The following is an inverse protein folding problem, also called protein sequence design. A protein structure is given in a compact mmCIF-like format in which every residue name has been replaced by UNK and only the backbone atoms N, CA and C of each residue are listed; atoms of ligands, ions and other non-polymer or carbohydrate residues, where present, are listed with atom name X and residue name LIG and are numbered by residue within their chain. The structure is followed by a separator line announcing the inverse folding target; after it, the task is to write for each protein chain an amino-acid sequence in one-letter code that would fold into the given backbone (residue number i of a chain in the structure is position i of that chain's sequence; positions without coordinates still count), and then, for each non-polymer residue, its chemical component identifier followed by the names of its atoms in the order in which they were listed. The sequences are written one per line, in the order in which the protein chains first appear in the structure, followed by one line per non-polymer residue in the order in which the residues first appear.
data_IF_027803964054
#
_entry.id   IF_027803964054
#
_cell.length_a   1.000
_cell.length_b   1.000
_cell.length_c   1.000
_cell.angle_alpha   90.00
_cell.angle_beta   90.00
_cell.angle_gamma   90.00
#
_symmetry.space_group_name_H-M   'P 1'
#
loop_
_entity.id
_entity.type
_entity.pdbx_description
1 polymer ?
#
# COMPACT_ATOMS: atom_id res chain seq x y z
N UNK A 1 -3.33 -12.39 30.62
CA UNK A 1 -2.98 -12.22 29.77
C UNK A 1 -1.96 -11.09 29.42
N UNK A 2 -0.28 -11.73 29.24
CA UNK A 2 0.71 -11.02 29.09
C UNK A 2 1.13 -10.92 27.60
N UNK A 3 0.59 -11.32 26.82
CA UNK A 3 1.32 -11.77 25.32
C UNK A 3 -0.01 -10.62 24.25
N UNK A 4 0.77 -9.96 23.61
CA UNK A 4 0.32 -9.55 21.94
C UNK A 4 -0.36 -10.26 20.78
N UNK A 5 -1.26 -9.54 20.46
CA UNK A 5 -1.49 -11.03 19.38
C UNK A 5 -1.39 -10.04 18.01
N UNK A 6 -0.52 -10.05 17.24
CA UNK A 6 0.18 -9.91 15.75
C UNK A 6 -0.37 -10.65 15.03
N UNK A 7 -1.59 -9.87 13.60
CA UNK A 7 -1.95 -10.61 12.71
C UNK A 7 -1.07 -10.36 10.99
N UNK A 8 -0.61 -10.76 10.54
CA UNK A 8 -0.49 -10.79 9.16
C UNK A 8 1.25 -10.80 9.19
N UNK A 9 1.80 -11.52 8.45
CA UNK A 9 3.37 -11.42 8.86
C UNK A 9 4.39 -10.63 7.44
N UNK A 10 3.11 -9.98 6.37
CA UNK A 10 3.66 -8.74 5.72
C UNK A 10 4.76 -8.10 6.75
N UNK A 11 5.08 -6.87 5.48
CA UNK A 11 6.42 -5.94 5.46
C UNK A 11 6.14 -5.46 7.04
N UNK A 12 4.19 -4.57 7.18
CA UNK A 12 3.74 -3.74 8.49
C UNK A 12 4.13 -5.12 9.64
N UNK A 13 3.60 -6.23 9.20
CA UNK A 13 3.94 -6.99 10.55
C UNK A 13 5.12 -7.62 10.96
N UNK A 14 6.08 -7.63 9.91
CA UNK A 14 7.69 -7.79 10.31
C UNK A 14 7.88 -6.76 11.01
N UNK A 15 7.52 -5.55 10.81
CA UNK A 15 7.99 -4.28 11.27
C UNK A 15 7.55 -4.39 12.79
N UNK A 16 6.82 -4.29 13.19
CA UNK A 16 5.83 -4.27 14.91
C UNK A 16 6.53 -5.45 15.24
N UNK A 17 6.34 -6.69 14.67
CA UNK A 17 7.35 -7.74 15.60
C UNK A 17 8.91 -7.31 15.63
N UNK A 18 9.38 -6.53 15.18
CA UNK A 18 10.49 -6.47 15.30
C UNK A 18 10.97 -5.34 16.44
N UNK A 19 9.72 -4.41 16.50
CA UNK A 19 9.50 -3.63 17.97
C UNK A 19 9.53 -3.97 18.96
N UNK A 20 8.12 -5.05 18.76
CA UNK A 20 8.01 -5.57 20.04
C UNK A 20 8.97 -6.50 20.34
N UNK A 21 10.26 -7.36 19.88
CA UNK A 21 10.64 -8.24 20.18
C UNK A 21 12.34 -7.20 20.92
N UNK A 22 12.27 -6.33 20.15
CA UNK A 22 13.69 -5.13 21.04
C UNK A 22 13.38 -4.90 21.89
N UNK A 23 11.43 -4.69 22.47
CA UNK A 23 11.39 -3.72 23.69
C UNK A 23 10.86 -5.30 24.89
N UNK A 24 11.25 -6.39 24.25
CA UNK A 24 10.51 -7.33 25.07
C UNK A 24 9.32 -7.95 25.23
N UNK A 25 8.71 -7.80 24.62
CA UNK A 25 7.67 -6.78 25.02
C UNK A 25 6.85 -8.91 24.17
N UNK A 26 6.52 -9.68 24.75
CA UNK A 26 6.25 -10.98 24.17
C UNK A 26 4.52 -11.20 23.59
N UNK A 27 4.55 -11.62 22.37
CA UNK A 27 3.58 -12.10 21.32
C UNK A 27 3.89 -13.38 20.61
N UNK A 28 2.27 -13.40 20.28
CA UNK A 28 2.02 -14.45 18.94
C UNK A 28 1.80 -13.70 17.77
N UNK A 29 2.70 -14.08 16.45
CA UNK A 29 1.95 -13.88 15.53
C UNK A 29 1.53 -15.00 14.51
N UNK A 30 0.26 -14.53 13.80
CA UNK A 30 0.00 -15.34 12.69
C UNK A 30 -0.40 -14.84 11.51
N UNK A 31 0.09 -16.05 10.58
CA UNK A 31 -0.37 -15.65 9.14
C UNK A 31 -1.10 -17.03 8.50
N UNK A 32 -1.76 -16.14 7.95
CA UNK A 32 -2.43 -17.49 6.80
C UNK A 32 -1.82 -18.12 5.85
N UNK A 33 -0.87 -17.44 5.18
CA UNK A 33 0.38 -18.01 4.43
C UNK A 33 1.25 -19.21 5.29
N UNK A 34 2.01 -19.59 4.12
CA UNK A 34 3.01 -20.54 4.35
C UNK A 34 4.66 -20.11 4.79
N UNK A 35 4.70 -18.50 4.18
CA UNK A 35 5.77 -17.72 4.70
C UNK A 35 5.32 -15.89 4.70
N UNK A 36 6.60 -15.52 5.25
CA UNK A 36 6.88 -14.16 5.06
C UNK A 36 6.74 -13.53 3.56
N UNK A 37 6.16 -12.39 4.11
CA UNK A 37 6.40 -11.22 2.60
C UNK A 37 4.99 -10.95 2.27
N UNK A 38 3.85 -11.03 2.77
CA UNK A 38 2.39 -10.63 2.45
C UNK A 38 2.10 -10.59 0.64
N UNK A 39 1.55 -9.78 -0.02
CA UNK A 39 1.34 -9.42 -1.08
C UNK A 39 2.57 -9.88 -2.33
N UNK A 40 3.71 -9.74 -1.54
CA UNK A 40 5.18 -10.02 -2.80
C UNK A 40 5.14 -10.95 -2.72
N UNK A 41 4.95 -12.27 -1.90
CA UNK A 41 4.63 -13.67 -2.35
C UNK A 41 3.57 -14.01 -3.50
N UNK A 42 3.92 -14.34 -4.88
CA UNK A 42 3.14 -14.73 -5.69
C UNK A 42 2.19 -15.67 -5.71
N UNK A 43 2.86 -16.83 -4.72
CA UNK A 43 2.31 -17.99 -3.85
C UNK A 43 1.39 -18.09 -2.80
N UNK A 44 1.27 -16.70 -2.24
CA UNK A 44 0.29 -16.15 -1.40
C UNK A 44 -1.05 -15.97 -1.67
N UNK A 45 -1.87 -17.31 -1.66
CA UNK A 45 -3.57 -17.04 -2.29
C UNK A 45 -4.30 -15.87 -1.80
N UNK A 46 -4.51 -15.40 -3.42
CA UNK A 46 -5.41 -14.10 -3.07
C UNK A 46 -4.64 -12.64 -3.24
N UNK A 47 -2.65 -12.64 -3.56
CA UNK A 47 -1.82 -11.93 -3.82
C UNK A 47 -2.78 -10.99 -4.75
N UNK A 48 -2.70 -9.52 -4.87
CA UNK A 48 -2.79 -8.83 -6.43
C UNK A 48 -0.98 -8.42 -6.82
N UNK A 49 -0.45 -9.29 -7.12
CA UNK A 49 0.67 -9.63 -7.64
C UNK A 49 1.18 -10.13 -8.89
N UNK A 50 1.48 -9.68 -10.28
CA UNK A 50 1.76 -10.40 -10.94
C UNK A 50 2.89 -10.15 -11.34
N UNK A 51 3.84 -10.91 -12.29
CA UNK A 51 5.21 -11.44 -12.74
C UNK A 51 6.08 -10.31 -13.01
N UNK A 52 5.24 -8.95 -13.82
CA UNK A 52 5.95 -7.72 -14.26
C UNK A 52 5.89 -6.71 -13.34
N UNK A 53 5.11 -7.06 -11.75
CA UNK A 53 5.11 -6.05 -10.91
C UNK A 53 6.33 -5.63 -10.30
N UNK A 54 6.75 -4.60 -10.24
CA UNK A 54 7.83 -3.56 -9.68
C UNK A 54 7.82 -3.04 -8.48
N UNK A 55 8.75 -2.35 -7.64
CA UNK A 55 8.28 -1.96 -6.43
C UNK A 55 7.80 -0.18 -6.90
N UNK A 56 7.52 0.86 -6.45
CA UNK A 56 6.64 2.05 -7.52
C UNK A 56 7.63 3.33 -6.58
N UNK A 57 8.67 2.41 -5.36
CA UNK A 57 9.48 3.68 -5.16
C UNK A 57 10.77 2.95 -5.00
N UNK A 58 11.95 3.77 -5.34
CA UNK A 58 13.44 3.76 -5.45
C UNK A 58 13.89 2.52 -4.06
N UNK A 59 14.84 1.78 -4.60
CA UNK A 59 15.67 0.50 -4.02
C UNK A 59 15.87 1.18 -2.54
N UNK A 60 16.26 2.65 -2.95
CA UNK A 60 17.46 3.37 -1.97
C UNK A 60 16.50 4.28 -0.63
N UNK A 61 15.35 4.68 -1.04
CA UNK A 61 14.33 4.70 -0.39
C UNK A 61 13.05 4.34 0.60
N UNK A 62 13.30 2.98 -0.04
CA UNK A 62 11.80 1.65 0.53
C UNK A 62 12.85 0.68 1.58
N UNK A 63 13.89 0.41 1.66
CA UNK A 63 14.06 -0.31 2.82
C UNK A 63 13.53 0.03 4.24
N UNK A 64 13.71 -1.16 5.03
CA UNK A 64 13.43 -0.77 6.31
C UNK A 64 14.37 0.17 7.37
N UNK A 65 14.34 0.41 8.05
CA UNK A 65 14.91 1.65 9.19
C UNK A 65 16.12 0.60 9.38
N UNK A 66 17.45 0.98 9.75
CA UNK A 66 18.58 -0.04 9.84
C UNK A 66 18.59 -1.05 9.27
N UNK A 67 18.13 -1.78 8.05
CA UNK A 67 17.90 -2.46 7.07
C UNK A 67 17.38 -2.28 5.89
N UNK A 68 18.74 -1.64 4.74
CA UNK A 68 18.46 -1.32 3.75
C UNK A 68 18.54 -2.04 2.76
N UNK A 69 17.94 -2.13 1.64
CA UNK A 69 17.75 -2.90 0.51
C UNK A 69 19.63 -2.86 0.00
N UNK A 70 19.74 -4.03 -0.71
CA UNK A 70 21.20 -4.19 -1.27
C UNK A 70 21.18 -3.69 -2.00
N UNK A 71 22.73 -3.21 -2.42
CA UNK A 71 23.22 -1.84 -3.18
C UNK A 71 23.00 -3.06 -5.02
N UNK A 72 23.04 -4.27 -4.74
CA UNK A 72 23.16 -5.09 -5.85
C UNK A 72 21.96 -4.98 -6.67
N UNK A 73 20.74 -4.65 -6.20
CA UNK A 73 19.14 -4.50 -6.78
C UNK A 73 19.03 -3.40 -7.47
N UNK A 74 18.05 -3.55 -8.53
CA UNK A 74 17.95 -2.33 -9.54
C UNK A 74 16.94 -1.10 -8.90
N UNK A 75 17.06 -0.33 -9.73
CA UNK A 75 16.51 1.14 -8.97
C UNK A 75 15.23 0.89 -8.18
N UNK A 76 14.40 0.32 -9.19
CA UNK A 76 13.03 -0.25 -8.50
C UNK A 76 12.74 -1.71 -8.99
N UNK A 77 13.32 -2.76 -7.30
CA UNK A 77 13.07 -4.38 -7.43
C UNK A 77 11.99 -4.80 -8.41
N UNK A 78 11.94 -5.61 -8.49
CA UNK A 78 10.76 -6.68 -8.85
C UNK A 78 10.04 -7.46 -7.58
N UNK A 79 9.10 -7.84 -7.51
CA UNK A 79 8.11 -9.14 -6.52
C UNK A 79 8.97 -9.84 -6.09
N UNK A 80 10.14 -10.44 -6.73
CA UNK A 80 10.71 -11.78 -6.40
C UNK A 80 11.75 -11.33 -5.20
N UNK A 81 12.97 -9.95 -6.03
CA UNK A 81 13.52 -9.33 -5.01
C UNK A 81 13.14 -8.72 -3.97
N UNK A 82 12.04 -8.13 -4.09
CA UNK A 82 11.33 -7.61 -2.81
C UNK A 82 11.17 -8.64 -1.89
N UNK A 83 10.36 -9.70 -2.35
CA UNK A 83 10.08 -11.21 -1.70
C UNK A 83 11.41 -11.60 -1.14
N UNK A 84 12.37 -11.36 -1.64
CA UNK A 84 13.68 -12.33 -1.11
C UNK A 84 14.53 -11.26 0.41
N UNK A 85 13.99 -9.26 0.09
CA UNK A 85 14.44 -8.64 0.93
C UNK A 85 13.88 -9.08 2.24
N UNK A 86 12.33 -9.35 2.21
CA UNK A 86 11.35 -9.11 3.03
C UNK A 86 11.59 -10.52 3.73
N UNK A 87 12.22 -11.88 3.24
CA UNK A 87 12.34 -12.77 3.74
C UNK A 87 13.99 -12.93 3.94
N UNK A 88 15.01 -12.23 4.07
CA UNK A 88 16.19 -11.83 4.53
C UNK A 88 15.78 -10.80 5.89
N UNK A 89 15.01 -9.84 5.76
CA UNK A 89 14.70 -9.12 7.04
C UNK A 89 13.71 -10.05 8.67
N UNK A 90 13.25 -10.75 7.96
CA UNK A 90 12.66 -11.75 8.67
C UNK A 90 13.64 -12.84 9.60
N UNK A 91 14.54 -13.27 8.27
CA UNK A 91 15.43 -13.71 9.10
C UNK A 91 16.61 -13.24 10.18
N UNK A 92 16.96 -11.93 9.20
CA UNK A 92 18.48 -11.19 10.19
C UNK A 92 17.78 -10.70 11.72
N UNK A 93 16.14 -10.73 11.88
CA UNK A 93 15.75 -10.50 13.08
C UNK A 93 15.10 -11.72 13.67
N UNK A 94 15.39 -12.87 13.04
CA UNK A 94 14.69 -13.56 14.10
C UNK A 94 13.69 -14.05 14.23
N UNK A 95 12.12 -12.92 13.31
CA UNK A 95 11.66 -13.21 13.85
C UNK A 95 10.34 -14.71 13.43
N UNK A 96 10.37 -15.07 12.20
CA UNK A 96 9.92 -16.41 11.83
C UNK A 96 9.77 -17.51 12.88
N UNK A 97 10.31 -17.29 14.17
CA UNK A 97 10.57 -18.50 15.03
C UNK A 97 8.57 -17.93 16.27
N UNK A 98 8.51 -16.62 16.48
CA UNK A 98 7.01 -16.56 16.38
C UNK A 98 5.84 -16.49 16.27
N UNK A 99 6.00 -17.03 14.53
CA UNK A 99 5.08 -16.89 13.40
C UNK A 99 4.41 -18.52 13.21
N UNK A 100 3.20 -18.29 14.23
CA UNK A 100 2.34 -19.56 13.51
C UNK A 100 1.64 -19.47 12.12
N UNK A 101 2.43 -19.87 10.92
CA UNK A 101 2.27 -19.84 9.18
C UNK A 101 1.35 -21.16 9.28
N UNK A 102 0.16 -20.70 8.22
CA UNK A 102 -0.54 -21.31 7.57
C UNK A 102 -2.29 -21.26 8.91
N UNK A 103 -1.87 -19.84 9.48
CA UNK A 103 -2.91 -20.09 10.72
C UNK A 103 -3.55 -19.09 10.34
N UNK A 104 -5.07 -18.86 9.69
CA UNK A 104 -5.73 -17.61 9.34
C UNK A 104 -6.56 -17.42 11.09
N UNK A 105 -6.47 -15.96 11.55
CA UNK A 105 -7.92 -15.89 12.34
C UNK A 105 -8.82 -15.17 11.83
N UNK A 106 -10.16 -15.97 12.31
CA UNK A 106 -11.34 -15.69 12.07
C UNK A 106 -12.20 -15.05 12.71
N UNK A 107 -11.88 -14.56 13.76
CA UNK A 107 -12.66 -13.56 14.83
C UNK A 107 -11.88 -12.81 15.43
N UNK A 108 -12.45 -12.08 16.29
CA UNK A 108 -11.69 -11.19 17.39
C UNK A 108 -12.70 -10.59 18.36
N UNK A 109 -12.65 -11.16 19.68
CA UNK A 109 -13.79 -10.36 20.46
C UNK A 109 -13.34 -9.68 22.17
N UNK A 110 -13.77 -8.63 21.75
CA UNK A 110 -13.49 -8.27 23.66
C UNK A 110 -13.28 -8.87 24.61
N UNK A 111 -12.69 -8.71 25.63
CA UNK A 111 -12.63 -10.03 26.53
C UNK A 111 -12.13 -9.65 28.05
N UNK A 112 -12.36 -9.24 28.69
CA UNK A 112 -12.36 -8.06 30.01
C UNK A 112 -11.72 -7.02 29.22
N UNK A 113 -10.21 -6.52 30.13
CA UNK A 113 -9.34 -5.66 29.45
C UNK A 113 -8.36 -6.14 28.04
N UNK A 114 -8.54 -7.50 28.04
CA UNK A 114 -8.24 -7.80 26.48
C UNK A 114 -9.07 -8.63 25.82
N UNK A 115 -8.35 -8.99 24.76
CA UNK A 115 -8.94 -9.94 23.49
C UNK A 115 -9.19 -11.14 23.41
N UNK A 116 -10.21 -12.40 22.89
CA UNK A 116 -10.41 -13.22 22.54
C UNK A 116 -10.40 -13.48 21.35
N UNK A 117 -9.06 -13.79 20.33
CA UNK A 117 -8.92 -14.26 19.31
C UNK A 117 -9.23 -15.66 18.77
N UNK A 118 -9.69 -15.95 17.76
CA UNK A 118 -10.44 -16.95 17.54
C UNK A 118 -10.06 -17.62 15.90
N UNK A 119 -9.54 -18.82 15.75
CA UNK A 119 -8.56 -18.84 14.79
C UNK A 119 -10.09 -19.76 13.93
N UNK A 120 -9.21 -20.14 12.56
CA UNK A 120 -9.88 -20.95 11.68
C UNK A 120 -10.10 -22.72 11.84
N UNK A 121 -9.47 -22.85 12.59
CA UNK A 121 -9.36 -23.96 13.47
C UNK A 121 -10.96 -24.42 14.50
N UNK A 122 -10.79 -23.05 15.18
CA UNK A 122 -11.98 -23.31 16.21
C UNK A 122 -11.18 -23.18 17.35
N UNK A 123 -9.36 -22.70 17.57
CA UNK A 123 -9.21 -22.70 18.83
C UNK A 123 -9.32 -21.42 19.03
N UNK A 124 -9.51 -20.74 20.36
CA UNK A 124 -9.25 -19.40 21.34
C UNK A 124 -8.10 -19.02 22.10
N UNK A 125 -7.59 -17.41 21.95
CA UNK A 125 -6.71 -17.63 22.57
C UNK A 125 -6.56 -16.36 22.87
N UNK A 126 -6.56 -15.97 24.40
CA UNK A 126 -6.51 -14.39 25.06
C UNK A 126 -4.93 -13.82 25.07
N UNK A 127 -5.36 -12.38 24.59
CA UNK A 127 -4.63 -11.55 24.67
C UNK A 127 -4.62 -10.12 24.92
N UNK A 128 -3.54 -9.63 25.50
CA UNK A 128 -3.91 -8.33 25.97
C UNK A 128 -4.21 -7.04 25.17
N UNK A 129 -3.66 -7.35 23.84
CA UNK A 129 -3.83 -6.45 22.57
C UNK A 129 -3.85 -7.18 21.59
N UNK A 130 -4.32 -6.61 20.23
CA UNK A 130 -4.44 -6.85 18.96
C UNK A 130 -4.13 -6.35 18.03
N UNK A 131 -3.03 -6.21 17.25
CA UNK A 131 -2.33 -5.59 15.79
C UNK A 131 -2.82 -6.15 14.97
N UNK A 132 -3.66 -5.39 14.36
CA UNK A 132 -3.98 -5.80 12.55
C UNK A 132 -3.04 -5.69 11.70
N UNK A 133 -2.38 -6.23 10.89
CA UNK A 133 -1.29 -6.09 9.88
C UNK A 133 -1.38 -6.76 8.58
N UNK A 134 -3.07 -7.28 8.25
CA UNK A 134 -3.21 -7.94 6.90
C UNK A 134 -3.38 -7.02 6.09
N UNK A 135 -2.86 -6.04 5.91
CA UNK A 135 -2.63 -4.80 4.84
C UNK A 135 -4.04 -4.90 3.45
N UNK A 136 -4.31 -4.10 2.48
CA UNK A 136 -5.76 -3.11 2.63
C UNK A 136 -5.83 -3.72 0.81
N UNK A 137 -5.54 -4.84 0.32
CA UNK A 137 -5.31 -4.81 -1.04
C UNK A 137 -6.05 -6.39 -1.36
N UNK A 138 -6.47 -6.72 -0.41
CA UNK A 138 -7.17 -8.69 -0.82
C UNK A 138 -8.86 -8.48 -1.18
N UNK A 139 -9.54 -7.47 -1.08
CA UNK A 139 -10.45 -7.15 -0.98
C UNK A 139 -11.19 -6.66 -2.80
N UNK A 140 -10.67 -7.07 -3.82
CA UNK A 140 -11.19 -6.96 -5.38
C UNK A 140 -12.22 -5.83 -5.09
N UNK A 141 -12.36 -4.43 -5.62
CA UNK A 141 -13.23 -3.72 -6.13
C UNK A 141 -13.62 -4.06 -7.65
N UNK A 142 -14.72 -4.24 -7.53
CA UNK A 142 -15.35 -4.82 -9.09
C UNK A 142 -16.96 -3.87 -9.66
N UNK A 143 -16.50 -2.80 -10.45
CA UNK A 143 -17.71 -1.78 -11.17
C UNK A 143 -18.23 -2.68 -11.82
N UNK A 144 -19.67 -2.26 -11.72
CA UNK A 144 -20.55 -3.12 -12.50
C UNK A 144 -21.35 -2.07 -13.21
N UNK A 145 -21.31 -2.64 -14.99
CA UNK A 145 -21.39 -1.76 -15.97
C UNK A 145 -23.23 -2.73 -17.39
N UNK A 146 -24.34 -2.18 -17.53
CA UNK A 146 -25.38 -2.21 -17.88
C UNK A 146 -24.81 -2.79 -19.14
N UNK A 147 -25.79 -4.26 -19.28
CA UNK A 147 -25.87 -5.09 -20.63
C UNK A 147 -25.04 -6.58 -19.95
N UNK A 148 -24.70 -7.12 -21.28
CA UNK A 148 -24.43 -8.32 -21.59
C UNK A 148 -22.85 -8.51 -21.75
N UNK A 149 -21.73 -8.83 -21.41
CA UNK A 149 -20.57 -9.79 -21.98
C UNK A 149 -20.73 -10.67 -22.20
N UNK A 150 -20.26 -11.51 -23.14
CA UNK A 150 -20.29 -13.23 -23.66
C UNK A 150 -18.15 -13.36 -23.34
N UNK A 151 -17.54 -12.30 -22.99
CA UNK A 151 -16.10 -12.93 -22.84
C UNK A 151 -15.89 -12.70 -21.86
N UNK A 152 -14.67 -13.26 -21.18
CA UNK A 152 -14.11 -13.25 -19.73
C UNK A 152 -14.08 -11.93 -18.80
N UNK A 153 -14.62 -11.64 -17.95
CA UNK A 153 -14.75 -10.62 -16.77
C UNK A 153 -13.03 -10.75 -15.42
N UNK A 154 -12.61 -10.50 -15.36
CA UNK A 154 -11.56 -10.64 -14.15
C UNK A 154 -11.69 -9.09 -13.70
N UNK A 155 -10.73 -9.37 -11.82
CA UNK A 155 -9.91 -8.26 -11.29
C UNK A 155 -8.71 -8.70 -11.92
N UNK A 156 -7.68 -7.56 -11.56
CA UNK A 156 -6.30 -7.42 -11.98
C UNK A 156 -5.54 -8.59 -10.26
N UNK A 157 -6.64 -8.28 -9.42
CA UNK A 157 -5.66 -9.41 -8.69
C UNK A 157 -6.00 -11.19 -9.04
N UNK A 158 -6.23 -11.21 -9.70
CA UNK A 158 -6.19 -12.52 -10.36
C UNK A 158 -5.27 -12.64 -11.70
N UNK A 159 -4.81 -11.41 -12.34
CA UNK A 159 -3.83 -11.31 -13.13
C UNK A 159 -2.15 -12.12 -12.95
N UNK A 160 -1.48 -12.86 -13.45
CA UNK A 160 -0.29 -13.31 -13.02
C UNK A 160 0.72 -12.33 -14.21
N UNK A 161 0.50 -13.42 -15.49
CA UNK A 161 1.21 -13.05 -16.48
C UNK A 161 0.87 -12.71 -17.81
N UNK A 162 1.65 -11.87 -18.93
CA UNK A 162 1.61 -11.76 -20.34
C UNK A 162 1.15 -12.51 -21.09
N UNK A 163 1.57 -14.09 -20.76
CA UNK A 163 1.29 -14.95 -21.42
C UNK A 163 -0.20 -15.09 -21.08
N UNK A 164 -0.93 -14.86 -20.43
CA UNK A 164 -2.36 -14.87 -20.76
C UNK A 164 -3.16 -14.15 -21.76
N UNK A 165 -2.53 -13.09 -22.20
CA UNK A 165 -3.04 -12.06 -23.25
C UNK A 165 -3.04 -13.06 -24.85
N UNK A 166 -2.54 -13.63 -24.78
CA UNK A 166 -1.53 -14.70 -26.28
C UNK A 166 -3.19 -14.55 -27.31
N UNK A 167 -3.04 -13.96 -28.11
CA UNK A 167 -4.35 -14.55 -29.38
C UNK A 167 -5.65 -13.28 -28.65
N UNK A 168 -5.61 -12.36 -27.92
CA UNK A 168 -7.14 -11.71 -27.23
C UNK A 168 -6.77 -10.43 -27.32
N UNK A 169 -8.28 -9.97 -27.78
CA UNK A 169 -8.50 -8.30 -27.59
C UNK A 169 -8.61 -7.72 -25.89
N UNK A 170 -7.52 -7.38 -25.07
CA UNK A 170 -7.63 -7.32 -23.64
C UNK A 170 -8.09 -5.68 -23.56
N UNK A 171 -8.79 -5.24 -22.88
CA UNK A 171 -9.55 -4.13 -22.42
C UNK A 171 -9.22 -4.36 -20.74
N UNK A 172 -8.38 -2.85 -20.27
CA UNK A 172 -7.93 -3.11 -19.16
C UNK A 172 -8.95 -1.55 -18.51
N UNK A 173 -9.57 -1.83 -17.88
CA UNK A 173 -10.36 -1.04 -16.98
C UNK A 173 -9.66 -0.12 -15.74
N UNK A 174 -9.05 1.27 -15.72
CA UNK A 174 -8.74 1.99 -14.68
C UNK A 174 -7.11 2.52 -15.39
N UNK A 175 -6.33 3.10 -14.55
CA UNK A 175 -5.28 3.75 -15.13
C UNK A 175 -4.48 3.93 -13.88
N UNK A 176 -4.49 3.11 -12.33
CA UNK A 176 -3.60 3.20 -11.53
C UNK A 176 -2.52 2.59 -12.24
N UNK A 177 -1.66 1.99 -10.77
CA UNK A 177 0.07 1.49 -11.39
C UNK A 177 -0.58 -0.14 -11.85
N UNK A 178 -1.11 -0.76 -11.42
CA UNK A 178 -1.45 -1.98 -11.85
C UNK A 178 -1.94 -1.71 -13.83
N UNK A 179 -3.15 -0.78 -13.97
CA UNK A 179 -3.86 -0.58 -14.72
C UNK A 179 -2.85 -0.27 -15.82
N UNK A 180 -1.98 0.29 -15.72
CA UNK A 180 -0.42 0.68 -16.24
C UNK A 180 0.21 -0.35 -16.86
N UNK A 181 0.96 -0.87 -15.42
CA UNK A 181 1.87 -2.45 -16.00
C UNK A 181 1.10 -3.20 -16.77
N UNK A 182 -0.29 -3.60 -16.78
CA UNK A 182 -0.93 -4.46 -17.20
C UNK A 182 -1.21 -4.50 -18.73
N UNK A 183 -1.68 -2.87 -18.98
CA UNK A 183 -1.72 -2.32 -20.53
C UNK A 183 -0.42 -2.59 -20.95
N UNK A 184 0.76 -2.71 -20.49
CA UNK A 184 2.23 -2.37 -21.25
C UNK A 184 2.07 -3.93 -21.31
N UNK A 185 1.74 -4.79 -20.32
CA UNK A 185 1.98 -6.47 -20.58
C UNK A 185 0.80 -6.53 -21.67
N UNK A 186 -0.20 -6.55 -21.92
CA UNK A 186 -1.46 -6.14 -22.77
C UNK A 186 -0.44 -5.93 -24.47
N UNK A 187 -0.08 -4.78 -24.49
CA UNK A 187 0.53 -4.32 -25.28
C UNK A 187 1.70 -5.22 -26.07
N UNK A 188 2.30 -6.25 -25.54
CA UNK A 188 3.26 -6.56 -25.57
C UNK A 188 3.25 -8.29 -26.22
N UNK A 189 1.88 -8.53 -25.45
CA UNK A 189 1.25 -10.11 -25.93
C UNK A 189 0.14 -10.24 -26.11
N UNK A 190 -0.99 -9.25 -26.37
CA UNK A 190 -2.12 -9.27 -27.15
C UNK A 190 -2.66 -8.97 -28.64
N UNK A 191 -3.73 -9.12 -28.91
CA UNK A 191 -3.86 -9.26 -30.55
C UNK A 191 -4.55 -7.85 -30.42
N UNK A 192 -4.71 -7.09 -29.04
CA UNK A 192 -4.92 -6.02 -29.57
C UNK A 192 -5.45 -5.60 -27.69
N UNK A 193 -5.05 -4.35 -27.63
CA UNK A 193 -4.53 -3.93 -26.25
C UNK A 193 -5.22 -2.39 -26.22
N UNK A 194 -6.41 -2.32 -24.87
CA UNK A 194 -7.11 -1.41 -24.75
C UNK A 194 -7.50 -0.88 -23.48
N UNK A 195 -7.03 0.70 -23.22
CA UNK A 195 -7.06 0.84 -21.94
C UNK A 195 -7.97 2.37 -21.56
N UNK A 196 -9.33 1.57 -20.49
CA UNK A 196 -10.05 2.64 -20.09
C UNK A 196 -9.74 3.37 -19.24
N UNK A 197 -10.32 4.85 -19.74
CA UNK A 197 -9.58 5.93 -18.80
C UNK A 197 -10.65 6.61 -18.18
N UNK A 198 -11.48 6.63 -17.25
CA UNK A 198 -12.52 7.64 -16.90
C UNK A 198 -12.04 9.12 -16.30
N UNK A 199 -10.79 9.40 -16.07
CA UNK A 199 -9.99 11.00 -15.32
C UNK A 199 -8.92 10.60 -15.72
N UNK A 200 -8.67 11.74 -16.44
CA UNK A 200 -6.90 12.13 -16.62
C UNK A 200 -6.16 12.30 -14.96
N UNK A 201 -4.67 11.22 -15.43
CA UNK A 201 -3.71 11.31 -14.23
C UNK A 201 -2.38 11.98 -14.60
N UNK A 202 -1.90 12.35 -13.43
CA UNK A 202 -0.16 12.99 -13.89
C UNK A 202 0.69 12.07 -14.07
N UNK A 203 1.28 11.36 -15.40
CA UNK A 203 1.99 10.42 -15.12
C UNK A 203 3.60 11.07 -15.12
N UNK A 204 4.46 10.01 -14.26
CA UNK A 204 5.54 10.73 -13.86
C UNK A 204 6.60 9.58 -14.15
N UNK A 205 7.81 9.85 -14.84
CA UNK A 205 8.40 8.98 -15.34
C UNK A 205 9.46 8.18 -14.14
N UNK A 206 10.06 7.12 -14.44
CA UNK A 206 10.24 6.27 -13.04
C UNK A 206 11.83 7.17 -12.72
N UNK A 207 12.66 7.94 -14.07
CA UNK A 207 13.53 8.62 -13.42
C UNK A 207 14.05 10.20 -14.87
N UNK A 208 14.30 10.77 -13.75
CA UNK A 208 14.52 12.14 -14.65
C UNK A 208 15.84 12.24 -14.44
N UNK A 209 16.61 12.51 -15.68
CA UNK A 209 18.03 12.81 -16.05
C UNK A 209 18.82 11.47 -15.37
N UNK A 210 18.57 10.31 -15.38
CA UNK A 210 18.93 8.86 -14.80
C UNK A 210 18.72 8.91 -13.29
N UNK A 211 18.37 9.31 -12.60
CA UNK A 211 17.88 9.48 -11.36
C UNK A 211 16.47 8.72 -11.17
N UNK A 212 16.08 8.49 -10.45
CA UNK A 212 14.82 7.70 -9.82
C UNK A 212 13.87 8.69 -9.09
N UNK A 213 12.99 8.80 -9.74
CA UNK A 213 12.17 10.65 -9.48
C UNK A 213 11.93 10.59 -8.10
N UNK A 214 11.53 9.83 -7.38
CA UNK A 214 11.76 10.25 -6.02
C UNK A 214 13.16 10.48 -4.69
N UNK A 215 14.16 10.03 -5.84
CA UNK A 215 15.25 10.27 -5.03
C UNK A 215 15.63 11.82 -5.70
N UNK A 216 15.36 11.69 -7.04
CA UNK A 216 15.06 13.35 -7.61
C UNK A 216 14.80 14.32 -6.82
N UNK A 217 13.52 14.06 -6.31
CA UNK A 217 12.58 15.03 -5.40
C UNK A 217 13.69 14.96 -4.07
N UNK A 218 13.68 14.03 -3.28
CA UNK A 218 14.51 13.72 -2.17
C UNK A 218 15.95 14.82 -2.06
N UNK A 219 16.58 15.14 -3.24
CA UNK A 219 17.75 15.55 -3.61
C UNK A 219 17.74 17.50 -3.65
N UNK A 220 16.62 17.71 -4.28
CA UNK A 220 15.72 19.12 -4.24
C UNK A 220 15.95 20.27 -3.37
N UNK A 221 15.82 20.97 -3.33
CA UNK A 221 15.47 21.95 -2.32
C UNK A 221 14.29 22.03 -1.47
N UNK A 222 14.45 21.69 -0.11
CA UNK A 222 13.22 21.81 0.86
C UNK A 222 11.97 23.14 0.20
N UNK A 223 11.54 23.33 -0.65
CA UNK A 223 10.90 24.82 -1.37
C UNK A 223 9.32 24.36 -1.02
N UNK A 224 8.43 25.42 -0.11
CA UNK A 224 6.94 25.14 0.05
C UNK A 224 6.22 24.28 -1.22
N UNK A 225 5.37 23.71 -1.39
CA UNK A 225 4.91 22.99 -2.26
C UNK A 225 4.13 23.90 -3.51
N UNK A 226 3.82 25.02 -2.89
CA UNK A 226 3.20 25.69 -3.47
C UNK A 226 3.88 26.38 -5.23
N UNK A 227 5.55 26.28 -4.58
CA UNK A 227 6.46 26.42 -5.89
C UNK A 227 7.09 25.09 -6.39
N UNK A 228 7.37 24.38 -5.62
CA UNK A 228 7.43 23.03 -6.29
C UNK A 228 6.62 22.07 -6.95
N UNK A 229 5.69 22.64 -7.23
CA UNK A 229 4.33 22.04 -8.14
C UNK A 229 4.47 22.63 -9.09
N UNK A 230 4.08 23.86 -10.02
CA UNK A 230 4.52 24.16 -10.80
C UNK A 230 5.58 24.34 -11.92
N UNK A 231 6.41 24.25 -10.83
CA UNK A 231 8.26 23.91 -11.64
C UNK A 231 8.43 22.61 -12.10
N UNK A 232 8.50 21.70 -11.28
CA UNK A 232 7.72 20.01 -11.37
C UNK A 232 6.92 19.66 -12.39
N UNK A 233 5.76 20.44 -12.67
CA UNK A 233 5.04 20.42 -13.66
C UNK A 233 5.26 21.01 -14.78
N UNK A 234 5.98 22.07 -15.17
CA UNK A 234 6.61 22.77 -15.97
C UNK A 234 7.84 21.50 -16.59
N UNK A 235 8.55 20.93 -15.70
CA UNK A 235 9.57 20.12 -15.73
C UNK A 235 9.29 18.31 -16.82
N UNK A 236 8.00 18.18 -16.18
CA UNK A 236 7.22 17.39 -17.29
C UNK A 236 6.52 17.50 -17.61
N UNK A 237 5.97 18.13 -18.60
CA UNK A 237 6.04 19.02 -19.66
C UNK A 237 7.11 19.21 -20.70
N UNK A 238 8.40 19.64 -20.32
CA UNK A 238 9.29 19.33 -21.16
C UNK A 238 9.91 17.82 -21.03
N UNK A 239 10.05 17.21 -20.39
CA UNK A 239 10.33 15.99 -21.02
C UNK A 239 9.54 15.07 -21.39
N UNK A 240 8.13 14.87 -21.05
CA UNK A 240 6.99 14.24 -22.11
C UNK A 240 6.39 14.72 -22.80
N UNK A 241 5.96 16.46 -23.19
CA UNK A 241 5.33 17.07 -23.90
C UNK A 241 3.48 16.96 -23.21
N UNK A 242 2.42 17.08 -24.15
CA UNK A 242 1.44 17.35 -24.23
C UNK A 242 1.02 15.29 -24.07
N UNK A 243 0.37 15.30 -22.83
CA UNK A 243 -0.02 13.74 -23.44
C UNK A 243 -1.69 13.39 -23.94
N UNK A 244 -2.10 14.41 -24.36
CA UNK A 244 -3.14 14.29 -24.29
C UNK A 244 -3.33 13.98 -25.67
N UNK A 245 -2.27 14.50 -26.86
CA UNK A 245 -2.31 14.03 -28.19
C UNK A 245 -1.96 12.29 -28.09
N UNK A 246 -1.48 11.86 -26.99
CA UNK A 246 -1.45 10.25 -27.17
C UNK A 246 -3.23 9.62 -26.79
N UNK A 247 -4.54 10.56 -26.47
CA UNK A 247 -5.64 10.31 -26.16
C UNK A 247 -5.40 10.03 -24.77
N UNK A 248 -4.69 10.48 -23.67
CA UNK A 248 -5.33 10.59 -22.28
C UNK A 248 -5.98 11.75 -22.19
N UNK A 249 -6.97 11.79 -20.76
CA UNK A 249 -7.82 12.68 -20.74
C UNK A 249 -6.64 13.81 -19.62
N UNK A 250 -6.93 15.32 -20.01
CA UNK A 250 -6.58 15.73 -19.29
C UNK A 250 -6.55 16.18 -17.65
N UNK A 251 -5.60 15.86 -17.01
CA UNK A 251 -6.11 15.33 -15.02
C UNK A 251 -7.25 16.76 -15.17
N UNK A 252 -8.04 16.34 -13.64
CA UNK A 252 -8.97 17.23 -13.44
C UNK A 252 -8.24 18.01 -12.32
N UNK A 253 -6.77 17.65 -11.77
CA UNK A 253 -6.56 17.96 -11.01
C UNK A 253 -4.84 18.27 -10.52
N UNK A 254 -4.38 19.60 -9.74
CA UNK A 254 -3.21 19.71 -10.03
C UNK A 254 -2.32 18.54 -9.43
N UNK A 255 -0.94 18.27 -9.57
CA UNK A 255 0.12 18.10 -9.57
C UNK A 255 0.07 17.17 -7.74
N UNK A 256 0.10 16.18 -7.60
CA UNK A 256 0.32 15.61 -5.84
C UNK A 256 -1.03 15.65 -5.76
N UNK A 257 -2.40 16.30 -6.05
CA UNK A 257 -3.74 16.24 -5.44
C UNK A 257 -4.21 14.50 -5.54
N UNK A 258 -3.56 13.61 -6.08
CA UNK A 258 -3.47 12.82 -6.50
C UNK A 258 -2.61 11.60 -6.16
N UNK A 259 -2.47 10.67 -6.19
CA UNK A 259 -1.25 9.73 -5.90
C UNK A 259 -0.84 9.70 -7.96
N UNK A 260 0.62 10.25 -8.04
CA UNK A 260 0.50 9.74 -8.99
C UNK A 260 1.11 8.67 -10.21
N UNK A 261 0.70 8.76 -11.48
CA UNK A 261 1.23 7.50 -11.97
C UNK A 261 2.79 7.18 -12.49
N UNK A 262 3.48 6.27 -11.90
CA UNK A 262 5.05 6.34 -11.96
C UNK A 262 4.89 4.84 -12.66
N UNK A 263 5.30 5.24 -14.73
CA UNK A 263 5.50 4.34 -15.35
C UNK A 263 5.99 4.98 -16.36
N UNK A 264 7.34 4.07 -17.26
CA UNK A 264 7.71 5.21 -18.05
C UNK A 264 7.23 4.28 -19.29
N UNK A 265 7.06 2.91 -19.51
CA UNK A 265 6.60 2.31 -20.48
C UNK A 265 5.52 2.67 -20.97
N UNK A 266 4.36 2.93 -20.44
CA UNK A 266 2.69 3.30 -20.93
C UNK A 266 2.78 4.15 -22.22
N UNK A 267 3.88 5.66 -21.69
CA UNK A 267 4.02 6.25 -22.76
C UNK A 267 4.64 6.05 -23.95
N UNK A 268 5.42 5.27 -24.08
CA UNK A 268 6.51 4.27 -25.18
C UNK A 268 5.23 3.39 -25.71
N UNK A 269 4.46 2.74 -25.14
CA UNK A 269 3.39 1.51 -25.70
C UNK A 269 2.26 2.77 -26.43
N UNK A 270 1.83 4.04 -25.86
CA UNK A 270 0.95 4.61 -26.73
C UNK A 270 1.54 5.60 -27.47
N UNK A 271 2.76 5.78 -27.21
CA UNK A 271 3.69 6.55 -28.97
C UNK A 271 3.09 5.88 -30.54
N UNK A 272 3.49 4.44 -29.76
CA UNK A 272 3.76 3.21 -31.09
C UNK A 272 2.28 2.95 -31.21
N UNK A 273 1.61 3.16 -30.97
CA UNK A 273 -0.13 2.60 -30.92
C UNK A 273 -0.10 1.36 -30.08
N UNK A 274 0.29 0.51 -29.54
CA UNK A 274 0.47 -0.80 -29.29
C UNK A 274 -1.03 -0.85 -28.03
N UNK A 275 -1.40 0.44 -27.57
CA UNK A 275 -1.98 0.61 -26.45
C UNK A 275 -3.02 1.68 -27.09
N UNK A 276 -4.46 1.36 -27.18
CA UNK A 276 -5.45 2.27 -27.40
C UNK A 276 -6.10 2.93 -26.37
N UNK A 277 -6.08 4.43 -26.02
CA UNK A 277 -7.17 4.59 -24.65
C UNK A 277 -8.36 4.69 -25.47
N UNK A 278 -9.26 4.42 -24.23
CA UNK A 278 -10.65 4.56 -24.28
C UNK A 278 -11.18 5.52 -23.31
N UNK A 279 -12.26 6.56 -23.15
CA UNK A 279 -13.16 6.49 -22.37
C UNK A 279 -13.70 5.66 -20.84
N UNK A 280 -14.46 6.18 -20.41
CA UNK A 280 -15.11 5.27 -19.26
C UNK A 280 -16.29 4.35 -20.28
N UNK A 281 -16.18 3.02 -19.50
CA UNK A 281 -17.22 1.93 -20.11
C UNK A 281 -18.91 2.67 -19.70
N UNK A 282 -19.23 2.67 -21.01
CA UNK A 282 -21.03 2.71 -20.80
C UNK A 282 -22.04 1.79 -20.68
N UNK A 283 -21.41 0.97 -21.38
CA UNK A 283 -22.16 -0.36 -21.63
C UNK A 283 -21.91 -2.03 -22.18
N UNK A 284 -22.17 -2.99 -22.21
CA UNK A 284 -21.59 -4.36 -22.23
C UNK A 284 -22.54 -4.87 -23.61
N UNK A 285 -21.78 -5.50 -24.73
CA UNK A 285 -22.55 -5.65 -25.88
C UNK A 285 -22.79 -6.32 -26.43
N UNK A 286 -22.62 -7.86 -25.94
CA UNK A 286 -22.24 -8.65 -26.48
C UNK A 286 -20.65 -9.62 -26.54
N UNK A 287 -20.07 -9.16 -27.41
CA UNK A 287 -18.79 -9.53 -27.64
C UNK A 287 -17.86 -8.11 -27.60
N UNK A 288 -18.68 -7.05 -27.67
CA UNK A 288 -18.51 -5.90 -27.58
C UNK A 288 -18.57 -4.77 -26.27
N UNK A 289 -17.34 -3.36 -25.99
CA UNK A 289 -18.06 -2.64 -25.18
C UNK A 289 -18.20 -1.60 -25.54
N UNK A 290 -19.19 -0.70 -25.30
CA UNK A 290 -19.28 0.36 -25.56
C UNK A 290 -18.91 1.31 -24.76
N UNK A 291 -18.22 2.89 -24.83
CA UNK A 291 -17.75 3.48 -24.29
C UNK A 291 -18.79 5.27 -24.52
N UNK A 292 -18.15 6.09 -23.40
CA UNK A 292 -18.85 7.09 -23.31
C UNK A 292 -18.88 8.09 -24.05
N UNK A 293 -18.22 8.12 -25.11
CA UNK A 293 -17.72 8.60 -26.82
C UNK A 293 -18.91 7.70 -27.56
N UNK A 294 -19.76 6.35 -27.05
CA UNK A 294 -20.37 6.65 -28.52
C UNK A 294 -19.72 5.27 -29.06
N UNK A 295 -18.05 5.25 -29.08
CA UNK A 295 -16.89 4.33 -29.62
C UNK A 295 -17.40 2.97 -29.12
N UNK A 296 -16.97 1.95 -29.87
CA UNK A 296 -17.28 0.31 -29.37
C UNK A 296 -16.06 -0.26 -30.17
N UNK A 297 -15.35 -1.14 -29.38
CA UNK A 297 -14.33 -2.06 -29.20
C UNK A 297 -14.91 -3.37 -29.31
N UNK A 298 -14.53 -4.45 -29.98
CA UNK A 298 -14.79 -6.09 -30.04
C UNK A 298 -13.47 -6.54 -28.49
N UNK A 299 -14.04 -7.28 -27.67
CA UNK A 299 -12.92 -7.37 -26.79
C UNK A 299 -13.43 -8.86 -26.49
N UNK A 300 -12.23 -9.61 -25.90
CA UNK A 300 -12.20 -10.92 -25.33
C UNK A 300 -12.47 -10.95 -24.22
N UNK A 301 -11.34 -10.13 -23.40
CA UNK A 301 -11.10 -10.26 -22.17
C UNK A 301 -11.44 -8.72 -21.45
N UNK A 302 -11.89 -8.63 -20.17
CA UNK A 302 -11.98 -7.16 -19.73
C UNK A 302 -11.42 -7.45 -18.00
N UNK A 303 -10.39 -6.44 -17.93
CA UNK A 303 -9.81 -6.82 -16.56
C UNK A 303 -9.47 -5.57 -15.91
N UNK A 304 -10.45 -5.40 -14.67
CA UNK A 304 -10.68 -4.55 -14.19
C UNK A 304 -9.47 -4.18 -13.05
N UNK A 305 -8.86 -2.78 -13.55
CA UNK A 305 -7.64 -2.71 -12.05
C UNK A 305 -8.12 -1.56 -11.35
N UNK A 306 -9.15 -1.33 -10.78
CA UNK A 306 -10.28 -0.94 -10.35
C UNK A 306 -9.88 -0.65 -8.88
N UNK A 307 -8.71 -0.99 -8.31
CA UNK A 307 -8.15 -0.90 -6.95
C UNK A 307 -9.31 -2.05 -5.50
N UNK A 308 -8.88 -1.54 -4.53
CA UNK A 308 -9.43 -2.68 -3.66
C UNK A 308 -10.22 -1.82 -2.83
N UNK A 309 -11.28 -2.59 -1.92
CA UNK A 309 -11.95 -2.02 -0.87
C UNK A 309 -11.28 -2.61 0.51
N UNK A 310 -10.96 -1.41 1.39
CA UNK A 310 -10.22 -1.95 2.82
C UNK A 310 -11.29 -2.51 3.72
N UNK A 311 -10.61 -3.65 4.05
CA UNK A 311 -11.41 -4.63 5.06
C UNK A 311 -10.19 -5.27 6.25
N UNK A 312 -11.29 -5.63 7.74
CA UNK A 312 -10.34 -5.95 8.59
C UNK A 312 -11.71 -7.43 9.04
N UNK A 313 -11.55 -8.09 8.38
CA UNK A 313 -12.75 -8.72 8.22
C UNK A 313 -13.10 -9.60 9.64
N UNK A 314 -11.50 -10.15 10.26
CA UNK A 314 -11.90 -10.57 11.47
C UNK A 314 -11.99 -9.29 13.02
N UNK A 315 -12.26 -8.56 12.56
CA UNK A 315 -11.75 -7.50 13.71
C UNK A 315 -13.28 -5.97 13.47
N UNK A 316 -13.87 -6.07 11.98
CA UNK A 316 -14.19 -5.17 11.18
C UNK A 316 -15.06 -4.15 12.56
N UNK A 317 -15.65 -4.69 13.48
CA UNK A 317 -17.01 -4.31 14.09
C UNK A 317 -16.10 -3.12 15.32
N UNK A 318 -15.10 -3.66 15.42
CA UNK A 318 -14.40 -2.96 16.61
C UNK A 318 -13.64 -1.33 15.97
N UNK A 319 -13.51 -1.31 14.94
CA UNK A 319 -13.01 -0.37 14.11
C UNK A 319 -14.67 0.98 13.87
N UNK A 320 -14.09 2.04 14.19
CA UNK A 320 -15.02 2.67 13.15
C UNK A 320 -14.92 3.03 12.02
N UNK A 321 -15.60 3.19 11.04
CA UNK A 321 -15.32 3.58 9.90
C UNK A 321 -16.13 4.51 8.99
N UNK A 322 -15.41 5.24 8.11
CA UNK A 322 -15.73 6.64 7.38
C UNK A 322 -15.37 6.43 5.66
N UNK A 323 -16.32 6.30 4.59
CA UNK A 323 -16.19 6.11 3.00
C UNK A 323 -15.14 4.78 3.07
N UNK A 324 -15.55 3.73 3.97
CA UNK A 324 -14.32 2.45 3.49
C UNK A 324 -13.33 2.90 4.47
N UNK A 325 -12.89 3.77 5.01
CA UNK A 325 -11.32 3.78 5.98
C UNK A 325 -11.61 3.54 7.51
N UNK A 326 -10.90 2.80 8.02
CA UNK A 326 -10.62 3.15 9.39
C UNK A 326 -10.54 4.21 10.08
N UNK A 327 -11.04 4.64 11.10
CA UNK A 327 -10.58 5.85 11.74
C UNK A 327 -9.53 5.46 12.76
N UNK A 328 -8.11 6.08 12.11
CA UNK A 328 -7.02 5.50 13.52
C UNK A 328 -6.76 6.91 13.61
N UNK A 329 -6.22 7.18 15.20
CA UNK A 329 -4.91 8.27 15.16
C UNK A 329 -3.95 7.68 14.60
N UNK A 330 -2.77 8.25 13.89
CA UNK A 330 -1.87 8.51 13.32
C UNK A 330 -1.65 6.87 12.35
N UNK A 331 -2.93 7.10 11.66
CA UNK A 331 -3.16 5.71 10.58
C UNK A 331 -3.00 4.20 11.41
N UNK A 332 -2.51 4.27 12.96
CA UNK A 332 -2.27 2.75 13.65
C UNK A 332 -3.44 2.76 15.18
N UNK A 333 -3.42 3.58 15.80
CA UNK A 333 -4.12 3.22 17.25
C UNK A 333 -5.80 3.87 16.87
N UNK A 334 -6.68 3.22 17.37
CA UNK A 334 -7.90 3.14 17.46
C UNK A 334 -8.75 3.81 18.29
N UNK A 335 -9.20 4.99 17.73
CA UNK A 335 -10.03 5.48 19.01
C UNK A 335 -10.94 5.31 20.26
N UNK A 336 -11.47 4.33 20.07
CA UNK A 336 -12.18 2.89 20.75
C UNK A 336 -11.69 2.34 21.77
N UNK A 337 -10.88 1.83 21.41
CA UNK A 337 -9.78 0.65 21.64
C UNK A 337 -8.58 1.05 22.09
N UNK A 338 -8.01 1.14 23.28
CA UNK A 338 -6.73 1.50 23.59
C UNK A 338 -5.40 0.19 23.42
N UNK A 339 -6.40 -0.82 23.04
CA UNK A 339 -5.27 -2.02 23.31
C UNK A 339 -5.70 -2.86 21.50
N UNK A 340 -6.25 -1.99 20.54
CA UNK A 340 -6.61 -2.23 19.77
C UNK A 340 -5.79 -1.68 18.19
N UNK A 341 -4.88 -2.08 17.26
CA UNK A 341 -3.78 -1.31 16.32
C UNK A 341 -4.31 -1.90 14.76
N UNK A 342 -4.59 -0.92 14.09
CA UNK A 342 -4.45 -1.15 12.32
C UNK A 342 -2.88 -0.69 12.34
N UNK A 343 -1.78 -1.60 11.54
CA UNK A 343 -1.04 -1.42 10.84
C UNK A 343 -0.46 -1.44 9.40
N UNK A 344 -0.29 -0.49 8.40
CA UNK A 344 -0.53 -0.68 7.07
C UNK A 344 -1.91 0.10 6.56
N UNK A 345 -2.66 0.48 7.34
CA UNK A 345 -4.04 1.50 6.73
C UNK A 345 -3.12 2.57 6.41
N UNK A 346 -2.97 3.05 5.92
CA UNK A 346 -2.15 4.47 4.96
C UNK A 346 -2.26 4.46 3.73
N UNK A 347 -2.17 5.41 2.78
CA UNK A 347 -1.84 5.91 1.58
C UNK A 347 -0.77 6.98 1.81
N UNK A 348 0.13 6.76 1.01
CA UNK A 348 1.39 7.73 1.33
C UNK A 348 2.17 8.21 0.19
N UNK A 349 2.74 9.55 0.31
CA UNK A 349 3.60 10.04 -1.39
C UNK A 349 5.10 9.20 -1.23
N UNK A 350 5.76 8.24 -0.28
CA UNK A 350 6.91 7.85 -0.32
C UNK A 350 7.10 6.59 0.37
N UNK A 351 8.10 5.51 0.37
CA UNK A 351 7.95 4.55 0.81
C UNK A 351 7.71 4.13 2.07
N UNK A 352 6.41 2.81 2.16
CA UNK A 352 5.53 3.10 3.47
C UNK A 352 6.86 2.43 4.52
N UNK A 353 7.90 0.85 4.00
CA UNK A 353 8.70 0.92 5.10
C UNK A 353 9.01 1.20 6.40
N UNK A 354 9.86 2.21 6.05
CA UNK A 354 10.19 3.00 6.89
C UNK A 354 9.31 3.88 8.30
N UNK A 355 8.05 4.03 7.33
CA UNK A 355 7.12 5.01 8.18
C UNK A 355 6.48 3.48 9.06
N UNK A 356 6.29 2.09 8.62
CA UNK A 356 5.72 1.03 9.38
C UNK A 356 6.80 1.05 10.63
N UNK A 357 8.32 1.40 10.68
CA UNK A 357 8.99 1.47 11.52
C UNK A 357 8.72 1.96 12.42
N UNK A 358 8.48 3.61 12.23
CA UNK A 358 8.00 4.94 13.18
C UNK A 358 7.13 4.53 13.67
N UNK A 359 5.91 3.82 13.02
CA UNK A 359 4.49 3.69 14.08
C UNK A 359 4.92 2.42 14.84
N UNK A 360 4.95 1.39 14.08
CA UNK A 360 5.69 0.26 14.76
C UNK A 360 6.35 0.46 16.62
N UNK A 361 7.33 1.33 16.53
CA UNK A 361 8.22 2.07 17.70
C UNK A 361 6.73 2.87 18.46
N UNK A 362 6.55 3.64 17.95
CA UNK A 362 5.24 4.19 18.81
C UNK A 362 4.38 3.19 19.46
N UNK A 363 4.21 1.76 18.96
CA UNK A 363 3.28 1.07 19.56
C UNK A 363 3.59 0.16 20.00
N UNK A 364 4.93 0.05 19.88
CA UNK A 364 5.91 -1.29 20.99
C UNK A 364 6.07 -0.32 22.15
N UNK A 365 6.50 1.05 22.35
CA UNK A 365 6.45 2.19 23.22
C UNK A 365 5.19 2.28 24.13
N UNK A 366 4.19 2.51 23.31
CA UNK A 366 2.72 2.70 24.03
C UNK A 366 2.61 1.38 25.02
N UNK A 367 2.31 0.14 24.00
CA UNK A 367 2.04 -0.67 25.14
C UNK A 367 2.68 -1.39 26.18
N UNK A 368 4.46 -1.16 26.26
CA UNK A 368 5.45 -0.97 27.33
C UNK A 368 4.77 0.03 28.22
N UNK A 369 4.31 1.13 27.75
CA UNK A 369 4.00 1.86 29.09
C UNK A 369 2.85 1.74 29.71
N UNK A 370 1.93 1.36 28.52
CA UNK A 370 0.70 0.56 29.64
C UNK A 370 1.08 -0.20 30.82
N UNK A 371 2.30 -0.85 30.96
CA UNK A 371 1.99 -1.59 32.42
C UNK A 371 3.64 -1.11 32.76
N UNK A 372 4.24 0.08 32.54
CA UNK A 372 5.53 0.08 33.27
C UNK A 372 5.38 1.67 33.24
N UNK A 373 4.64 2.51 32.51
CA UNK A 373 4.93 3.84 33.44
C UNK A 373 3.25 4.42 32.82
N UNK A 374 1.87 3.86 33.27
CA UNK A 374 0.57 4.01 33.38
C UNK A 374 0.51 6.04 33.09
N UNK A 375 0.99 6.43 33.96
CA UNK A 375 0.77 7.81 33.62
C UNK A 375 1.44 8.41 32.28
N UNK A 376 2.29 8.00 31.55
CA UNK A 376 2.65 8.22 30.60
C UNK A 376 2.02 7.66 29.74
N UNK A 377 1.71 6.75 29.07
CA UNK A 377 -0.08 5.67 28.50
C UNK A 377 -0.95 6.95 28.46
N UNK A 378 -1.51 7.13 29.53
CA UNK A 378 -2.59 8.46 29.68
C UNK A 378 -1.86 9.43 29.41
N UNK A 379 -1.19 9.93 29.22
CA UNK A 379 -1.05 11.11 28.45
C UNK A 379 -0.99 10.88 26.84
N UNK A 380 -0.61 9.74 26.32
CA UNK A 380 -0.47 9.62 24.62
C UNK A 380 -2.62 9.11 24.84
N UNK A 381 -3.34 8.61 25.28
CA UNK A 381 -4.81 8.35 25.42
C UNK A 381 -5.66 9.26 25.03
N UNK A 382 -4.66 10.33 25.47
CA UNK A 382 -5.63 12.10 25.76
C UNK A 382 -5.12 12.25 24.28
N UNK A 383 -4.03 12.05 23.59
CA UNK A 383 -3.80 12.59 22.54
C UNK A 383 -4.59 11.71 21.40
N UNK A 384 -4.65 10.16 21.66
CA UNK A 384 -5.56 9.64 20.62
C UNK A 384 -7.02 10.10 21.13
N UNK A 385 -7.45 10.20 21.52
CA UNK A 385 -8.80 11.05 22.00
C UNK A 385 -9.29 12.60 21.73
N UNK A 386 -7.86 13.46 21.08
CA UNK A 386 -8.67 14.74 21.46
C UNK A 386 -7.92 15.61 19.99
N UNK A 387 -7.11 14.94 19.48
CA UNK A 387 -5.92 15.04 18.80
C UNK A 387 -6.26 14.99 17.25
N UNK A 388 -6.85 16.15 16.40
CA UNK A 388 -6.56 15.57 14.97
C UNK A 388 -5.57 16.26 14.14
N UNK A 389 -4.78 15.91 13.87
CA UNK A 389 -3.58 15.98 13.15
C UNK A 389 -3.37 16.69 11.60
N UNK A 390 -3.33 17.71 10.89
CA UNK A 390 -3.68 17.95 9.06
C UNK A 390 -2.21 17.42 8.90
N UNK A 391 -2.03 15.43 8.47
CA UNK A 391 -1.14 14.69 8.19
C UNK A 391 -0.89 15.26 6.28
N UNK A 392 -1.65 15.80 5.54
CA UNK A 392 -1.83 16.09 4.02
C UNK A 392 -0.84 16.84 3.93
N UNK A 393 0.32 18.13 4.64
CA UNK A 393 1.65 18.07 3.92
C UNK A 393 0.92 19.63 3.17
N UNK A 394 -0.47 20.15 3.38
CA UNK A 394 -1.28 21.65 3.03
C UNK A 394 -1.42 21.23 1.74
N UNK A 395 -1.60 19.87 1.12
CA UNK A 395 -2.30 19.56 -0.05
C UNK A 395 -3.56 19.15 0.19
N UNK A 396 -4.53 19.72 -0.57
CA UNK A 396 -5.92 19.54 -0.93
C UNK A 396 -5.94 18.20 -1.86
N UNK A 397 -6.50 17.35 -1.33
CA UNK A 397 -6.45 15.95 -2.09
C UNK A 397 -8.06 15.50 -2.62
N UNK A 398 -8.00 15.17 -3.90
CA UNK A 398 -8.98 15.11 -4.81
C UNK A 398 -10.18 13.70 -4.09
N UNK A 399 -11.39 14.34 -3.95
CA UNK A 399 -12.19 13.67 -2.79
C UNK A 399 -12.80 12.56 -3.12
N UNK A 400 -12.26 11.24 -3.32
CA UNK A 400 -11.87 10.34 -3.56
C UNK A 400 -11.97 9.23 -1.89
N UNK A 401 -12.83 8.55 -1.77
CA UNK A 401 -11.98 7.51 -0.74
C UNK A 401 -10.69 7.16 -0.38
N UNK A 402 -9.77 6.87 -1.35
CA UNK A 402 -8.49 6.79 -1.17
C UNK A 402 -7.72 7.81 -0.40
N UNK A 403 -7.80 9.14 -1.00
CA UNK A 403 -7.22 10.06 -0.23
C UNK A 403 -7.28 10.91 1.21
N UNK A 404 -8.55 9.80 1.34
CA UNK A 404 -8.87 10.12 3.05
C UNK A 404 -8.03 9.64 4.02
N UNK A 405 -7.25 8.69 4.33
CA UNK A 405 -6.38 8.52 4.79
C UNK A 405 -4.58 8.69 4.06
N UNK A 406 -4.63 9.75 3.46
CA UNK A 406 -3.48 9.80 2.77
C UNK A 406 -2.49 10.71 3.29
N UNK A 407 -1.61 10.47 3.80
CA UNK A 407 -0.27 11.40 4.50
C UNK A 407 0.56 11.96 3.65
N UNK A 408 1.19 12.90 3.94
CA UNK A 408 2.28 13.79 3.41
C UNK A 408 3.62 13.09 4.25
N UNK A 409 4.56 12.46 3.48
CA UNK A 409 5.78 11.80 4.42
C UNK A 409 6.30 12.51 5.20
N UNK A 410 6.86 13.71 4.48
CA UNK A 410 7.37 14.51 5.52
C UNK A 410 7.36 15.32 6.65
N UNK A 411 5.26 15.72 6.68
CA UNK A 411 4.50 16.13 7.65
C UNK A 411 4.27 15.09 8.29
N UNK A 412 4.11 13.89 7.96
CA UNK A 412 3.99 12.64 8.35
C UNK A 412 4.91 12.59 9.66
N UNK A 413 6.16 12.58 9.31
CA UNK A 413 7.31 11.91 10.25
C UNK A 413 8.20 13.06 10.86
N UNK A 414 7.56 14.26 10.58
CA UNK A 414 8.41 15.50 11.55
C UNK A 414 6.78 15.34 12.91
N UNK A 415 5.77 15.22 12.28
CA UNK A 415 4.62 14.85 13.66
C UNK A 415 5.27 13.76 14.35
N UNK A 416 4.99 12.16 13.89
CA UNK A 416 5.64 11.70 14.60
C UNK A 416 6.42 11.48 15.23
N UNK A 417 7.73 12.77 15.01
CA UNK A 417 8.99 12.66 16.21
C UNK A 417 8.86 13.93 17.21
N UNK A 418 7.47 15.29 16.59
CA UNK A 418 7.19 15.56 17.85
C UNK A 418 6.08 14.95 18.80
N UNK A 419 5.15 14.04 18.57
CA UNK A 419 4.66 13.07 19.52
C UNK A 419 5.39 12.18 20.62
N UNK A 420 6.28 11.55 20.05
CA UNK A 420 7.68 10.79 20.48
C UNK A 420 8.25 11.96 21.51
N UNK A 421 8.80 13.38 21.27
CA UNK A 421 9.12 14.04 22.41
C UNK A 421 8.49 14.67 23.28
N UNK A 422 6.64 15.25 22.61
CA UNK A 422 5.82 15.20 23.36
C UNK A 422 5.73 14.28 24.68
N UNK A 423 5.33 12.66 24.44
CA UNK A 423 5.44 11.38 25.30
C UNK A 423 6.50 11.72 25.90
N UNK A 424 8.19 11.59 25.21
CA UNK A 424 8.90 11.23 26.06
C UNK A 424 9.65 9.91 25.86
N UNK A 425 9.40 9.59 24.38
CA UNK A 425 9.55 7.93 23.68
C UNK A 425 10.53 8.58 23.09
N UNK A 426 11.44 7.61 22.46
CA UNK A 426 12.44 7.72 21.41
C UNK A 426 12.43 7.74 20.04
N UNK A 427 12.78 8.44 19.33
CA UNK A 427 12.74 8.48 17.98
C UNK A 427 13.89 7.34 17.53
N UNK A 428 13.48 6.44 16.01
CA UNK A 428 14.52 5.52 15.74
C UNK A 428 15.79 6.82 15.24
N UNK A 429 16.43 5.55 16.07
CA UNK A 429 18.38 6.19 15.63
C UNK A 429 18.88 4.81 14.97
N UNK A 430 19.80 5.01 13.89
CA UNK A 430 21.03 4.18 13.50
C UNK A 430 21.52 3.57 14.38
N UNK A 431 21.37 2.11 14.25
CA UNK A 431 21.79 1.04 15.13
C UNK A 431 20.85 0.55 16.34
N UNK A 432 19.68 1.12 16.72
CA UNK A 432 18.60 0.84 17.36
C UNK A 432 18.00 -0.55 17.24
N UNK A 433 18.79 -1.48 16.39
CA UNK A 433 17.66 -2.73 16.00
C UNK A 433 19.19 -3.27 15.89
N UNK A 434 20.43 -2.98 15.88
CA UNK A 434 21.52 -4.16 16.31
C UNK A 434 21.18 -4.90 17.29
N UNK A 435 20.62 -5.07 18.88
CA UNK A 435 21.10 -5.78 19.78
C UNK A 435 19.99 -7.12 19.34
N UNK A 436 18.83 -6.91 18.18
CA UNK A 436 17.97 -7.60 17.92
C UNK A 436 18.33 -8.84 16.92
N UNK A 437 19.18 -7.98 16.43
CA UNK A 437 19.52 -8.98 14.98
C UNK A 437 19.84 -10.27 15.43
N UNK A 438 19.44 -11.42 14.57
CA UNK A 438 19.98 -13.06 14.72
C UNK A 438 21.93 -13.24 15.23
N UNK A 439 21.97 -13.50 15.65
CA UNK A 439 23.57 -14.08 15.84
C UNK A 439 23.17 -15.05 13.96
N UNK A 440 24.29 -14.37 13.23
CA UNK A 440 24.93 -15.03 12.21
C UNK A 440 25.33 -16.38 11.90
#
# INVERSE_FOLDING_TARGET
MDRVCVIGAGPAGLSVARALKRLAIPYDQFERHTDVGGIWDLDNPGTPMYESAHFISSRKLSGFFDHPMPGTLPDYPDNRQVLGYTRGFADAYGLRAAIRFGTAVRDTETAGTGWTVTLRDGSRHDYRAVICATGVTWQPRMPTHPGTFHGEIRHSSTYRTATEFHGRRVLVVGLGNSGADIACDAAASAAAAFVSVRRGYHVIPKHIFGIPTDEFGARGPQVPIRLERPAFTALLRLLQGDLTRLGLPEPDHRLFESHPLLNSRLIHHLQHGDVAVRPDVARLEGDRVRFTDGSTDQVDLILYATGYDWAIPYAQRHFEWQDGRPELYLTAFSRRHRNLFGLGYLEINSSAYTVFDQISNLVAHYLRDQEHRPARAAAFDRLIATDHPRLNGGLTFVGSARHRTYVDARTYRRYLRQVCARIGWPTLTPGMFETVRASS
#
